data_IF_452486063332
#
_entry.id   IF_452486063332
#
_cell.length_a   1.000
_cell.length_b   1.000
_cell.length_c   1.000
_cell.angle_alpha   90.00
_cell.angle_beta   90.00
_cell.angle_gamma   90.00
#
_symmetry.space_group_name_H-M   'P 1'
#
loop_
_entity.id
_entity.type
_entity.pdbx_description
1 polymer ?
#
# COMPACT_ATOMS: atom_id res chain seq x y z
N UNK A 1 -13.79 -25.22 -4.35
CA UNK A 1 -13.36 -24.26 -3.67
C UNK A 1 -14.02 -22.79 -3.54
N UNK A 2 -13.97 -22.52 -2.36
CA UNK A 2 -14.51 -21.31 -2.43
C UNK A 2 -13.06 -20.20 -2.91
N UNK A 3 -13.34 -18.99 -4.04
CA UNK A 3 -12.17 -18.16 -4.12
C UNK A 3 -12.28 -17.44 -2.76
N UNK A 4 -10.99 -16.92 -2.47
CA UNK A 4 -10.04 -16.19 -1.42
C UNK A 4 -10.57 -15.26 -1.65
N UNK A 5 -11.32 -14.54 -0.27
CA UNK A 5 -12.28 -13.40 -0.15
C UNK A 5 -11.53 -11.87 -0.48
N UNK A 6 -11.65 -10.62 -1.53
CA UNK A 6 -11.42 -9.65 -1.94
C UNK A 6 -12.11 -8.51 -1.30
N UNK A 7 -11.48 -7.57 -0.56
CA UNK A 7 -12.28 -6.67 -0.02
C UNK A 7 -11.68 -5.42 -0.98
N UNK A 8 -12.69 -4.32 -1.24
CA UNK A 8 -11.81 -2.93 -1.37
C UNK A 8 -12.87 -1.92 -0.90
N UNK A 9 -11.41 -0.88 0.01
CA UNK A 9 -12.12 -0.12 0.49
C UNK A 9 -12.04 1.50 0.00
N UNK A 10 -13.38 1.73 -0.56
CA UNK A 10 -13.44 2.81 -1.17
C UNK A 10 -13.82 4.37 -0.51
N UNK A 11 -13.75 5.12 -0.66
CA UNK A 11 -13.93 6.65 -0.17
C UNK A 11 -13.09 8.11 -0.75
N UNK A 12 -13.92 9.14 -0.31
CA UNK A 12 -12.97 10.35 0.01
C UNK A 12 -12.10 10.31 0.68
N UNK A 13 -10.49 11.38 -0.12
CA UNK A 13 -9.21 11.37 0.23
C UNK A 13 -9.42 11.93 1.80
N UNK A 14 -9.18 11.33 2.83
CA UNK A 14 -9.19 11.50 4.48
C UNK A 14 -10.42 10.78 4.91
N UNK A 15 -11.25 10.23 3.82
CA UNK A 15 -12.05 9.36 4.71
C UNK A 15 -11.91 8.78 6.11
N UNK A 16 -10.39 8.63 6.33
CA UNK A 16 -10.25 7.42 7.44
C UNK A 16 -10.20 6.01 6.70
N UNK A 17 -9.87 5.61 5.25
CA UNK A 17 -9.36 3.85 5.22
C UNK A 17 -8.54 3.82 5.47
N UNK A 18 -7.57 4.16 5.39
CA UNK A 18 -5.76 4.19 6.33
C UNK A 18 -6.00 3.24 7.82
N UNK A 19 -7.02 4.63 8.32
CA UNK A 19 -7.11 3.68 9.60
C UNK A 19 -8.35 2.83 9.69
N UNK A 20 -9.60 2.54 8.80
CA UNK A 20 -10.35 1.12 9.06
C UNK A 20 -9.40 -0.24 8.50
N UNK A 21 -8.39 0.07 7.43
CA UNK A 21 -7.25 -0.92 7.57
C UNK A 21 -7.00 -1.21 8.32
N UNK A 22 -5.88 -0.43 9.19
CA UNK A 22 -5.05 -0.91 10.38
C UNK A 22 -6.16 -0.98 11.60
N UNK A 23 -7.19 -0.86 11.57
CA UNK A 23 -8.18 -1.51 12.76
C UNK A 23 -8.25 -3.32 12.28
N UNK A 24 -8.35 -3.57 11.08
CA UNK A 24 -8.90 -4.65 10.41
C UNK A 24 -7.48 -5.69 10.77
N UNK A 25 -6.13 -4.86 10.39
CA UNK A 25 -5.27 -5.50 10.69
C UNK A 25 -4.76 -5.84 11.90
N UNK A 26 -4.99 -5.01 13.09
CA UNK A 26 -4.89 -5.10 14.40
C UNK A 26 -5.92 -6.24 15.02
N UNK A 27 -7.24 -6.59 14.53
CA UNK A 27 -7.65 -7.32 14.62
C UNK A 27 -7.49 -8.94 14.43
N UNK A 28 -7.04 -9.08 12.92
CA UNK A 28 -6.38 -9.89 12.20
C UNK A 28 -5.22 -10.88 12.58
N UNK A 29 -4.38 -9.81 13.10
CA UNK A 29 -2.57 -10.09 13.90
C UNK A 29 -3.48 -10.68 15.00
N UNK A 30 -4.23 -10.30 16.23
CA UNK A 30 -5.13 -10.44 17.03
C UNK A 30 -5.61 -11.85 17.41
N UNK A 31 -6.06 -12.49 16.16
CA UNK A 31 -6.54 -13.76 16.12
C UNK A 31 -4.83 -14.58 15.53
N UNK A 32 -4.29 -14.62 15.48
CA UNK A 32 -2.81 -15.25 14.92
C UNK A 32 -2.52 -15.15 13.81
N UNK A 33 -3.58 -14.72 12.65
CA UNK A 33 -3.13 -14.91 11.55
C UNK A 33 -2.21 -13.81 11.15
N UNK A 34 -1.14 -14.30 10.24
CA UNK A 34 0.09 -13.53 9.38
C UNK A 34 -0.41 -12.96 8.41
N UNK A 35 -0.25 -11.26 8.82
CA UNK A 35 -0.68 -10.02 7.89
C UNK A 35 0.78 -9.64 7.11
N UNK A 36 0.59 -9.29 6.00
CA UNK A 36 1.71 -8.72 5.25
C UNK A 36 1.07 -8.10 3.90
N UNK A 37 1.91 -7.05 3.37
CA UNK A 37 2.10 -6.11 2.28
C UNK A 37 2.45 -5.24 2.52
N UNK A 38 1.64 -3.74 2.15
CA UNK A 38 2.05 -2.36 1.90
C UNK A 38 1.41 -1.39 2.42
N UNK A 39 1.76 -0.26 3.31
CA UNK A 39 1.21 0.88 3.78
C UNK A 39 1.54 2.13 3.32
N UNK A 40 0.71 3.11 3.12
CA UNK A 40 0.87 4.31 2.94
C UNK A 40 0.91 5.37 4.20
N UNK A 41 1.82 5.99 4.53
CA UNK A 41 1.85 7.22 5.40
C UNK A 41 2.12 8.51 5.12
N UNK A 42 1.24 9.80 5.28
CA UNK A 42 1.17 11.12 4.83
C UNK A 42 2.21 11.45 5.56
N UNK A 43 3.25 12.10 4.95
CA UNK A 43 3.96 13.21 5.56
C UNK A 43 3.42 14.49 5.93
N UNK A 44 3.74 14.30 6.87
CA UNK A 44 2.66 15.73 7.76
C UNK A 44 4.01 16.67 8.62
N UNK A 45 3.88 17.68 7.77
CA UNK A 45 5.16 18.97 8.54
C UNK A 45 3.65 20.24 8.43
N UNK A 46 4.41 20.93 10.06
CA UNK A 46 3.46 22.28 9.95
C UNK A 46 2.38 22.21 9.19
N UNK A 47 1.12 21.60 9.51
CA UNK A 47 -0.18 20.98 8.46
C UNK A 47 -0.58 21.10 7.34
N UNK A 48 0.79 20.63 6.91
CA UNK A 48 0.83 20.46 5.74
C UNK A 48 1.10 19.39 5.12
N UNK A 49 0.35 18.43 3.96
CA UNK A 49 1.01 17.23 3.93
C UNK A 49 2.02 17.15 2.60
N UNK A 50 3.55 17.27 3.40
CA UNK A 50 4.53 17.15 2.44
C UNK A 50 4.81 16.46 1.44
N UNK A 51 4.33 15.17 1.99
CA UNK A 51 4.53 13.51 0.61
C UNK A 51 3.77 12.45 1.49
N UNK A 52 4.52 11.63 1.11
CA UNK A 52 3.73 10.02 1.37
C UNK A 52 5.12 9.06 1.78
N UNK A 53 5.10 8.01 2.55
CA UNK A 53 5.93 7.16 2.96
C UNK A 53 5.56 5.76 2.16
N UNK A 54 5.88 4.84 1.93
CA UNK A 54 6.04 3.48 1.34
C UNK A 54 6.50 2.56 2.98
N UNK A 55 5.85 1.73 3.37
CA UNK A 55 6.36 1.00 4.23
C UNK A 55 5.57 -0.37 4.28
N UNK A 56 6.70 -1.63 3.97
CA UNK A 56 6.55 -3.02 4.21
C UNK A 56 6.17 -3.29 5.47
N UNK A 57 4.76 -4.10 5.41
CA UNK A 57 4.19 -3.93 6.79
C UNK A 57 4.94 -5.03 7.86
N UNK A 58 5.49 -6.26 7.00
CA UNK A 58 6.06 -7.15 7.65
C UNK A 58 7.17 -7.13 8.55
N UNK A 59 8.56 -5.91 7.69
CA UNK A 59 9.54 -5.56 7.98
C UNK A 59 9.80 -4.51 8.75
N UNK A 60 8.50 -3.74 8.51
CA UNK A 60 8.39 -1.97 9.00
C UNK A 60 9.58 -1.22 8.24
N UNK A 61 10.00 -1.96 7.18
CA UNK A 61 10.82 -0.97 6.25
C UNK A 61 10.13 0.14 6.20
N UNK A 62 10.86 0.93 5.82
CA UNK A 62 10.03 2.78 5.21
C UNK A 62 10.90 3.19 4.29
N UNK A 63 10.05 4.07 3.48
CA UNK A 63 10.63 4.75 2.44
C UNK A 63 9.67 6.17 1.86
N UNK A 64 10.70 7.32 1.44
CA UNK A 64 9.96 8.10 1.09
C UNK A 64 9.73 8.04 -0.42
N UNK A 65 7.97 7.63 -0.85
CA UNK A 65 7.91 7.05 -2.35
C UNK A 65 7.50 8.46 -3.06
N UNK A 66 6.73 9.52 -2.26
CA UNK A 66 6.42 11.00 -2.57
C UNK A 66 6.40 11.92 -2.14
N UNK A 67 7.02 12.77 -2.69
CA UNK A 67 7.17 13.85 -1.85
C UNK A 67 7.13 15.60 -2.75
N UNK A 68 6.84 16.63 -2.58
CA UNK A 68 7.60 17.60 -2.98
C UNK A 68 8.80 18.20 -3.19
N UNK A 69 9.92 17.57 -2.28
CA UNK A 69 11.19 17.94 -2.37
C UNK A 69 11.65 16.94 -3.38
N UNK A 70 11.30 15.80 -3.80
CA UNK A 70 11.70 15.16 -4.92
C UNK A 70 11.42 14.95 -6.33
N UNK A 71 12.63 15.82 -7.06
CA UNK A 71 12.42 16.02 -8.33
C UNK A 71 12.98 15.20 -9.04
N UNK A 72 11.64 14.78 -9.80
CA UNK A 72 11.11 13.81 -10.67
C UNK A 72 11.01 13.81 -12.12
N UNK A 73 10.85 12.70 -13.50
CA UNK A 73 10.44 12.58 -14.32
C UNK A 73 9.13 12.32 -14.37
N UNK A 74 8.70 11.73 -13.09
CA UNK A 74 7.10 11.57 -13.28
C UNK A 74 6.65 12.30 -12.17
N UNK A 75 5.40 12.97 -12.02
CA UNK A 75 4.98 14.14 -11.32
C UNK A 75 3.32 13.99 -11.06
N UNK A 76 2.72 13.82 -9.97
CA UNK A 76 1.67 13.58 -9.79
C UNK A 76 0.94 14.55 -8.80
N UNK A 77 0.60 15.52 -9.58
CA UNK A 77 0.14 16.68 -8.86
C UNK A 77 1.10 17.60 -8.80
N UNK A 78 1.44 18.32 -7.20
CA UNK A 78 2.53 18.56 -6.91
C UNK A 78 3.83 17.48 -6.17
N UNK A 79 4.19 16.39 -6.03
CA UNK A 79 4.68 15.21 -5.77
C UNK A 79 5.54 14.81 -7.09
N UNK A 80 7.06 15.05 -6.39
CA UNK A 80 7.76 13.85 -7.40
C UNK A 80 7.62 12.72 -6.54
N UNK A 81 7.48 11.60 -7.35
CA UNK A 81 7.19 10.34 -7.19
C UNK A 81 8.55 9.47 -7.21
N UNK A 82 9.38 8.59 -6.37
CA UNK A 82 10.19 7.87 -6.56
C UNK A 82 10.15 6.49 -6.91
N UNK A 83 10.24 6.34 -8.05
CA UNK A 83 9.29 4.69 -8.45
C UNK A 83 10.47 3.59 -8.10
N UNK A 84 11.55 4.03 -7.78
CA UNK A 84 12.56 2.90 -7.37
C UNK A 84 12.39 2.04 -5.84
N UNK A 85 12.23 3.54 -4.76
CA UNK A 85 11.31 3.81 -3.14
C UNK A 85 10.40 2.50 -3.11
N UNK A 86 9.10 2.94 -4.38
CA UNK A 86 7.97 2.38 -4.12
C UNK A 86 8.24 0.39 -4.57
N UNK A 87 9.47 0.44 -5.43
CA UNK A 87 9.44 -0.91 -5.89
C UNK A 87 10.72 -1.64 -4.54
N UNK A 88 11.09 -0.95 -4.39
CA UNK A 88 12.22 -1.52 -3.25
C UNK A 88 11.21 -1.89 -1.95
N UNK A 89 10.87 -1.31 -1.42
CA UNK A 89 9.61 -1.69 -0.61
C UNK A 89 8.72 -2.44 -0.71
N UNK A 90 7.29 -1.20 -1.84
CA UNK A 90 6.16 -1.87 -1.73
C UNK A 90 6.10 -2.87 -2.29
N UNK A 91 6.59 -3.02 -3.83
CA UNK A 91 6.64 -4.25 -4.48
C UNK A 91 7.17 -5.38 -4.33
N UNK A 92 8.24 -5.34 -3.41
CA UNK A 92 9.01 -6.31 -2.45
C UNK A 92 7.57 -6.90 -1.38
N UNK A 93 7.40 -5.71 -0.92
CA UNK A 93 6.28 -6.24 0.57
C UNK A 93 5.19 -6.98 -0.23
N UNK A 94 4.89 -6.61 -1.05
CA UNK A 94 3.23 -7.56 -1.66
C UNK A 94 4.03 -9.27 -2.69
N UNK A 95 4.73 -8.99 -2.77
CA UNK A 95 5.30 -9.89 -3.34
C UNK A 95 5.93 -11.33 -1.97
N UNK A 96 6.23 -10.37 -1.21
CA UNK A 96 6.53 -11.00 0.49
C UNK A 96 5.52 -11.54 1.12
N UNK A 97 4.21 -10.97 0.79
CA UNK A 97 3.13 -11.35 1.44
C UNK A 97 2.37 -12.19 0.66
N UNK A 98 2.39 -12.24 -0.41
CA UNK A 98 2.02 -13.17 -1.71
C UNK A 98 2.40 -14.40 -1.45
N UNK A 99 3.78 -14.32 -1.06
CA UNK A 99 4.31 -16.21 -0.88
C UNK A 99 4.01 -16.23 0.29
N UNK A 100 4.11 -15.51 1.60
CA UNK A 100 4.37 -15.64 3.24
C UNK A 100 3.25 -15.60 3.77
N UNK A 101 2.24 -14.69 3.72
CA UNK A 101 1.08 -14.13 4.71
C UNK A 101 0.04 -15.24 4.45
N UNK A 102 -0.63 -14.61 5.79
CA UNK A 102 -2.20 -15.58 5.53
C UNK A 102 -3.29 -14.59 4.81
N UNK A 103 -3.33 -13.08 4.94
CA UNK A 103 -3.88 -11.95 4.48
C UNK A 103 -2.99 -11.08 3.68
N UNK A 104 -3.11 -10.46 2.94
CA UNK A 104 -2.52 -9.67 1.95
C UNK A 104 -3.30 -8.25 2.04
N UNK A 105 -2.39 -7.21 2.58
CA UNK A 105 -2.94 -5.96 2.12
C UNK A 105 -2.25 -4.13 1.61
N UNK A 106 -3.17 -4.66 0.67
CA UNK A 106 -2.59 -3.00 0.17
C UNK A 106 -2.87 -1.37 0.23
N UNK A 107 -2.60 -0.68 0.79
CA UNK A 107 -3.44 0.71 0.91
C UNK A 107 -1.97 1.98 0.53
N UNK A 108 -2.06 2.78 -0.83
CA UNK A 108 -3.67 2.55 -1.27
C UNK A 108 -3.34 1.92 -2.79
N UNK A 109 -4.25 1.26 -3.78
CA UNK A 109 -3.51 1.62 -5.41
C UNK A 109 -4.28 2.53 -6.23
N UNK A 110 -3.25 3.68 -5.90
CA UNK A 110 -3.80 4.91 -6.59
C UNK A 110 -2.75 5.79 -7.72
N UNK A 111 -2.89 7.05 -8.10
CA UNK A 111 -3.01 7.04 -9.04
C UNK A 111 -0.78 7.23 -9.30
N UNK A 112 -0.60 7.33 -7.74
CA UNK A 112 1.22 7.77 -7.66
C UNK A 112 2.07 6.17 -7.81
N UNK A 113 1.07 5.21 -7.48
CA UNK A 113 1.65 4.04 -7.41
C UNK A 113 1.69 3.02 -8.58
N UNK A 114 0.27 3.44 -9.19
CA UNK A 114 0.21 2.85 -10.84
C UNK A 114 1.37 3.14 -12.31
N UNK A 115 1.73 4.21 -11.63
CA UNK A 115 3.20 4.60 -12.50
C UNK A 115 4.28 3.78 -12.10
N UNK A 116 4.09 3.18 -11.02
CA UNK A 116 5.48 1.72 -11.28
C UNK A 116 4.24 0.59 -12.34
N UNK A 117 5.12 0.24 -13.31
CA UNK A 117 4.68 -1.15 -13.89
C UNK A 117 4.85 -2.76 -13.19
N UNK A 118 5.74 -2.69 -12.09
CA UNK A 118 6.10 -4.04 -11.28
C UNK A 118 5.31 -3.80 -9.93
N UNK A 119 4.92 -2.25 -9.78
CA UNK A 119 3.58 -2.23 -8.52
C UNK A 119 2.48 -2.94 -9.15
N UNK A 120 1.60 -2.50 -10.68
CA UNK A 120 0.60 -3.12 -11.14
C UNK A 120 1.02 -4.54 -11.03
N UNK A 121 1.42 -4.75 -11.38
CA UNK A 121 1.87 -6.32 -11.69
C UNK A 121 1.65 -7.13 -10.21
N UNK A 122 2.51 -6.79 -9.29
CA UNK A 122 2.21 -6.85 -8.30
C UNK A 122 0.81 -6.86 -7.41
N UNK A 123 0.36 -6.20 -7.77
CA UNK A 123 -0.95 -5.95 -7.18
C UNK A 123 -1.99 -7.41 -8.13
N UNK A 124 -1.94 -7.24 -9.62
CA UNK A 124 -2.24 -8.60 -10.12
C UNK A 124 -2.17 -9.77 -9.60
N UNK A 125 -0.81 -10.01 -9.70
CA UNK A 125 -0.58 -11.04 -8.55
C UNK A 125 -1.12 -11.41 -7.23
N UNK A 126 -1.35 -10.19 -6.87
CA UNK A 126 -1.83 -10.43 -5.51
C UNK A 126 -3.20 -10.90 -5.02
N UNK A 127 -3.69 -10.32 -6.38
CA UNK A 127 -5.33 -10.36 -6.51
C UNK A 127 -5.53 -12.34 -7.09
N UNK A 128 -4.64 -12.15 -7.87
CA UNK A 128 -4.96 -13.77 -8.07
C UNK A 128 -4.30 -14.85 -7.25
N UNK A 129 -3.71 -14.58 -6.17
CA UNK A 129 -3.25 -15.45 -5.56
C UNK A 129 -4.48 -15.97 -4.91
N UNK A 130 -4.63 -17.45 -4.22
CA UNK A 130 -5.75 -17.85 -3.23
C UNK A 130 -5.38 -17.62 -1.74
N UNK A 131 -5.65 -16.30 -1.41
CA UNK A 131 -5.21 -15.42 -0.74
C UNK A 131 -6.43 -14.31 -0.31
N UNK A 132 -6.57 -14.09 0.70
CA UNK A 132 -8.08 -13.06 1.60
C UNK A 132 -6.81 -11.37 1.24
N UNK A 133 -7.64 -10.90 0.78
CA UNK A 133 -6.90 -9.50 0.67
C UNK A 133 -8.05 -8.36 0.94
N UNK A 134 -7.38 -7.69 1.64
CA UNK A 134 -7.73 -5.71 1.56
C UNK A 134 -6.84 -5.00 1.09
N UNK A 135 -8.11 -3.92 -0.12
CA UNK A 135 -7.50 -3.14 -0.35
C UNK A 135 -7.87 -1.48 -0.53
N UNK A 136 -7.31 -0.69 -0.07
CA UNK A 136 -7.93 0.78 -0.14
C UNK A 136 -7.87 1.41 -1.74
N UNK A 137 -8.98 2.16 -2.18
CA UNK A 137 -9.14 2.55 -3.41
C UNK A 137 -9.60 4.26 -3.33
N UNK A 138 -8.87 5.14 -4.23
CA UNK A 138 -9.19 5.99 -4.74
C UNK A 138 -10.29 6.44 -5.40
N UNK A 139 -11.39 7.37 -5.11
CA UNK A 139 -12.70 7.37 -6.02
C UNK A 139 -12.73 8.98 -6.67
#
# INVERSE_FOLDING_TARGET
MGEALKIGITGLPGAGKTYCLLKVIEMLEGDGLKVGGMITEPIVKRNRREGFYVMDWATKEKRVFASREITSKTMVGRYGVDISALEEVGVNALRGATANADVIVIDEVGKMEVESPNFVLAVKDALDADKPLLLTLHK
#
